data_IF_242154982261
#
_entry.id   IF_242154982261
#
_cell.length_a   1.000
_cell.length_b   1.000
_cell.length_c   1.000
_cell.angle_alpha   90.00
_cell.angle_beta   90.00
_cell.angle_gamma   90.00
#
_symmetry.space_group_name_H-M   'P 1'
#
loop_
_entity.id
_entity.type
_entity.pdbx_description
1 polymer ?
#
# COMPACT_ATOMS: atom_id res chain seq x y z
N UNK A 1 -21.84 -35.33 44.37
CA UNK A 1 -21.32 -33.77 44.82
C UNK A 1 -20.36 -33.18 43.35
N UNK A 2 -19.03 -33.94 43.43
CA UNK A 2 -18.29 -32.84 42.37
C UNK A 2 -18.71 -33.04 40.77
N UNK A 3 -19.62 -33.75 40.27
CA UNK A 3 -20.13 -33.40 38.73
C UNK A 3 -21.03 -32.33 38.62
N UNK A 4 -22.05 -32.03 39.50
CA UNK A 4 -22.92 -30.90 39.59
C UNK A 4 -21.90 -29.67 39.48
N UNK A 5 -20.64 -29.96 40.53
CA UNK A 5 -19.76 -28.17 40.10
C UNK A 5 -19.13 -28.11 39.18
N UNK A 6 -18.79 -29.52 38.30
CA UNK A 6 -17.81 -29.35 36.94
C UNK A 6 -18.97 -28.87 35.47
N UNK A 7 -19.92 -29.56 35.83
CA UNK A 7 -21.41 -29.29 34.81
C UNK A 7 -21.47 -27.63 35.17
N UNK A 8 -21.37 -27.16 36.08
CA UNK A 8 -21.52 -25.43 36.55
C UNK A 8 -20.18 -24.50 36.33
N UNK A 9 -19.31 -25.21 36.27
CA UNK A 9 -17.99 -24.64 35.42
C UNK A 9 -18.00 -25.07 34.38
N UNK A 10 -18.27 -25.66 33.50
CA UNK A 10 -18.35 -25.75 31.90
C UNK A 10 -19.51 -25.15 31.44
N UNK A 11 -20.76 -24.70 32.07
CA UNK A 11 -21.75 -23.74 31.92
C UNK A 11 -21.41 -22.35 31.67
N UNK A 12 -20.62 -22.79 32.78
CA UNK A 12 -20.01 -20.46 33.02
C UNK A 12 -19.11 -20.14 32.37
N UNK A 13 -18.44 -20.96 31.38
CA UNK A 13 -17.27 -21.06 30.49
C UNK A 13 -17.90 -20.62 29.18
N UNK A 14 -18.79 -21.36 28.92
CA UNK A 14 -19.56 -21.50 27.91
C UNK A 14 -20.65 -19.69 27.61
N UNK A 15 -21.02 -19.59 29.45
CA UNK A 15 -21.50 -18.39 29.04
C UNK A 15 -20.35 -17.13 28.76
N UNK A 16 -19.45 -16.99 29.69
CA UNK A 16 -18.31 -16.34 29.17
C UNK A 16 -17.56 -16.34 27.89
N UNK A 17 -18.02 -17.59 27.14
CA UNK A 17 -17.70 -17.28 25.96
C UNK A 17 -18.51 -16.57 24.77
N UNK A 18 -19.69 -16.52 24.80
CA UNK A 18 -21.14 -16.37 24.64
C UNK A 18 -20.39 -14.66 24.51
N UNK A 19 -20.77 -14.12 26.02
CA UNK A 19 -20.12 -12.60 26.17
C UNK A 19 -19.06 -11.98 25.38
N UNK A 20 -18.11 -13.17 24.80
CA UNK A 20 -16.79 -12.59 23.93
C UNK A 20 -16.78 -12.23 22.75
N UNK A 21 -18.40 -12.01 22.15
CA UNK A 21 -18.98 -11.51 20.70
C UNK A 21 -19.11 -10.09 20.61
N UNK A 22 -17.57 -9.17 20.67
CA UNK A 22 -17.69 -8.17 19.98
C UNK A 22 -18.76 -7.68 19.29
N UNK A 23 -19.60 -7.16 19.31
CA UNK A 23 -20.59 -6.49 18.49
C UNK A 23 -20.16 -6.18 17.29
N UNK A 24 -20.05 -6.53 16.12
CA UNK A 24 -19.62 -5.86 14.65
C UNK A 24 -20.37 -4.51 14.73
N UNK A 25 -19.82 -3.50 15.06
CA UNK A 25 -19.51 -2.19 15.02
C UNK A 25 -19.70 -2.42 13.43
N UNK A 26 -20.64 -2.02 13.23
CA UNK A 26 -21.25 -1.66 11.09
C UNK A 26 -20.52 -0.44 11.37
N UNK A 27 -18.96 -0.27 10.49
CA UNK A 27 -18.44 1.02 10.28
C UNK A 27 -19.66 1.91 9.95
N UNK A 28 -20.07 3.06 10.80
CA UNK A 28 -20.48 3.73 9.85
C UNK A 28 -19.57 4.52 9.12
N UNK A 29 -19.72 4.50 7.14
CA UNK A 29 -18.54 4.85 6.62
C UNK A 29 -18.32 5.99 6.68
N UNK A 30 -17.05 6.49 7.26
CA UNK A 30 -16.35 7.69 7.51
C UNK A 30 -16.58 8.81 5.83
N UNK A 31 -16.92 9.62 6.79
CA UNK A 31 -17.75 10.53 5.31
C UNK A 31 -16.63 11.88 5.13
N UNK A 32 -15.77 12.42 4.05
CA UNK A 32 -14.65 12.94 4.45
C UNK A 32 -14.77 13.98 3.35
N UNK A 33 -14.21 15.60 3.60
CA UNK A 33 -14.61 16.52 3.29
C UNK A 33 -13.96 16.98 2.03
N UNK A 34 -12.62 16.17 1.64
CA UNK A 34 -12.26 16.51 0.52
C UNK A 34 -11.29 15.31 -0.10
N UNK A 35 -10.65 15.05 -0.79
CA UNK A 35 -9.66 14.32 -1.47
C UNK A 35 -8.36 14.20 -0.80
N UNK A 36 -7.98 15.61 -0.23
CA UNK A 36 -6.87 15.44 1.14
C UNK A 36 -7.07 15.39 2.06
N UNK A 37 -8.34 14.93 2.95
CA UNK A 37 -8.22 14.72 4.12
C UNK A 37 -8.57 12.98 3.84
N UNK A 38 -9.30 12.44 3.11
CA UNK A 38 -8.90 11.09 3.00
C UNK A 38 -7.69 10.33 2.04
N UNK A 39 -6.70 11.38 1.83
CA UNK A 39 -5.48 11.03 2.16
C UNK A 39 -4.40 11.30 2.92
N UNK A 40 -4.69 12.11 3.29
CA UNK A 40 -4.19 12.20 4.95
C UNK A 40 -4.26 11.17 6.17
N UNK A 41 -6.05 10.64 5.92
CA UNK A 41 -6.73 9.70 6.95
C UNK A 41 -5.63 8.44 6.44
N UNK A 42 -5.86 7.87 5.31
CA UNK A 42 -4.74 6.99 4.38
C UNK A 42 -3.27 6.58 5.18
N UNK A 43 -2.73 8.26 4.53
CA UNK A 43 -1.02 8.46 5.18
C UNK A 43 -0.79 8.07 6.69
N UNK A 44 -1.81 8.18 7.50
CA UNK A 44 -2.18 7.99 8.76
C UNK A 44 -2.12 6.46 9.33
N UNK A 45 -2.39 5.54 8.44
CA UNK A 45 -3.01 4.49 8.57
C UNK A 45 -2.20 3.34 7.80
N UNK A 46 -1.15 3.90 7.04
CA UNK A 46 -0.46 2.70 6.09
C UNK A 46 1.17 3.18 6.77
N UNK A 47 1.99 2.54 6.20
CA UNK A 47 3.67 2.15 6.06
C UNK A 47 4.16 3.61 4.88
N UNK A 48 4.63 4.75 5.51
CA UNK A 48 5.15 5.72 4.56
C UNK A 48 6.91 5.41 4.50
N UNK A 49 7.24 5.41 3.59
CA UNK A 49 9.18 5.33 3.52
C UNK A 49 9.55 6.67 2.87
N UNK A 50 10.62 7.31 3.63
CA UNK A 50 11.61 8.46 3.00
C UNK A 50 12.11 7.73 1.73
N UNK A 51 13.25 9.02 0.95
CA UNK A 51 13.84 8.73 -0.23
C UNK A 51 14.75 7.97 0.17
N UNK A 52 15.61 8.31 1.49
CA UNK A 52 16.94 7.33 1.59
C UNK A 52 16.76 6.13 1.82
N UNK A 53 15.08 5.67 3.09
CA UNK A 53 15.06 4.23 3.17
C UNK A 53 15.17 3.47 1.90
N UNK A 54 14.31 4.29 1.01
CA UNK A 54 13.85 3.67 -0.38
C UNK A 54 14.95 3.25 -1.57
N UNK A 55 15.98 4.44 -1.47
CA UNK A 55 17.38 4.15 -2.27
C UNK A 55 17.97 3.24 -1.38
N UNK A 56 17.79 2.99 0.21
CA UNK A 56 18.70 1.45 0.32
C UNK A 56 17.96 0.26 -0.06
N UNK A 57 16.71 0.62 0.39
CA UNK A 57 16.07 -0.82 -0.10
C UNK A 57 16.59 -1.55 -1.75
N UNK A 58 16.68 -0.47 -2.71
CA UNK A 58 16.95 -0.52 -3.68
C UNK A 58 18.50 -1.31 -4.13
N UNK A 59 18.99 -0.29 -3.21
CA UNK A 59 20.34 -0.73 -3.24
C UNK A 59 20.66 -2.24 -2.43
N UNK A 60 20.15 -2.69 -1.51
CA UNK A 60 20.43 -3.95 -0.77
C UNK A 60 19.79 -4.95 -1.52
N UNK A 61 19.25 -4.66 -2.36
CA UNK A 61 18.52 -5.88 -2.90
C UNK A 61 17.11 -6.03 -2.24
N UNK A 62 16.83 -5.60 -1.45
CA UNK A 62 15.28 -6.03 -0.70
C UNK A 62 14.42 -5.84 -1.49
N UNK A 63 14.09 -5.27 -2.44
CA UNK A 63 12.80 -4.99 -3.25
C UNK A 63 12.81 -5.35 -4.90
N UNK A 64 11.97 -6.60 -4.57
CA UNK A 64 11.41 -7.06 -6.54
C UNK A 64 10.92 -6.20 -7.19
N UNK A 65 9.46 -5.65 -6.34
CA UNK A 65 8.62 -4.98 -6.87
C UNK A 65 8.05 -3.71 -6.71
N UNK A 66 7.89 -2.57 -7.58
CA UNK A 66 7.84 -1.01 -7.51
C UNK A 66 6.67 -1.14 -8.12
N UNK A 67 5.79 -0.44 -7.59
CA UNK A 67 4.27 -0.35 -8.25
C UNK A 67 4.19 1.30 -8.67
N UNK A 68 3.95 1.39 -9.80
CA UNK A 68 3.93 2.82 -10.55
C UNK A 68 2.46 3.26 -10.42
N UNK A 69 1.71 3.79 -9.69
CA UNK A 69 0.37 3.84 -9.61
C UNK A 69 -0.54 5.10 -10.49
N UNK A 70 0.65 5.82 -11.06
CA UNK A 70 0.18 6.88 -11.90
C UNK A 70 -0.60 6.22 -13.01
N UNK A 71 -1.01 6.98 -14.26
CA UNK A 71 -1.40 6.66 -15.36
C UNK A 71 -0.66 6.56 -16.28
N UNK A 72 -1.16 5.78 -17.27
CA UNK A 72 0.41 4.93 -18.35
C UNK A 72 0.67 5.64 -18.88
N UNK A 73 0.03 6.95 -19.05
CA UNK A 73 0.58 8.39 -19.85
C UNK A 73 1.67 9.14 -19.39
N UNK A 74 1.75 9.13 -18.05
CA UNK A 74 2.84 9.37 -17.01
C UNK A 74 4.02 8.28 -16.68
N UNK A 75 3.65 7.34 -16.57
CA UNK A 75 4.69 5.49 -16.70
C UNK A 75 5.19 5.81 -18.15
N UNK A 76 4.86 5.99 -19.15
CA UNK A 76 5.42 5.75 -20.30
C UNK A 76 6.15 7.29 -20.75
N UNK A 77 5.74 8.53 -20.40
CA UNK A 77 7.24 9.71 -20.20
C UNK A 77 8.43 9.27 -19.17
N UNK A 78 8.16 8.21 -18.37
CA UNK A 78 9.40 8.03 -17.80
C UNK A 78 9.40 7.72 -16.46
N UNK A 79 9.70 6.18 -15.76
CA UNK A 79 9.11 5.57 -14.18
C UNK A 79 10.73 5.24 -13.56
N UNK A 80 10.16 5.13 -12.19
CA UNK A 80 11.89 4.90 -11.23
C UNK A 80 12.49 3.77 -11.71
N UNK A 81 13.67 3.21 -11.96
CA UNK A 81 14.21 2.40 -12.76
C UNK A 81 14.14 1.91 -14.02
N UNK A 82 14.05 2.95 -14.71
CA UNK A 82 14.18 3.35 -16.33
C UNK A 82 15.54 2.07 -16.67
N UNK A 83 15.81 2.05 -17.94
CA UNK A 83 16.64 1.45 -18.03
C UNK A 83 17.24 2.68 -19.09
N UNK A 84 19.02 2.56 -18.68
CA UNK A 84 19.75 3.30 -19.82
C UNK A 84 19.47 3.07 -20.91
N UNK A 85 20.38 3.79 -22.01
CA UNK A 85 20.54 3.50 -23.40
C UNK A 85 21.04 2.40 -23.55
N UNK A 86 21.66 1.60 -23.00
CA UNK A 86 22.26 0.42 -23.22
C UNK A 86 21.21 -1.13 -22.80
N UNK A 87 20.23 -0.71 -22.37
CA UNK A 87 18.74 -1.34 -22.01
C UNK A 87 19.22 -2.38 -20.27
N UNK A 88 20.24 -1.61 -20.01
CA UNK A 88 20.62 -1.58 -18.42
C UNK A 88 19.98 -1.11 -17.19
N UNK A 89 19.17 -2.41 -16.88
CA UNK A 89 18.67 -1.60 -15.36
C UNK A 89 19.45 -0.78 -14.61
N UNK A 90 19.33 0.13 -13.86
CA UNK A 90 20.13 0.32 -12.62
C UNK A 90 19.88 -0.33 -10.96
N UNK A 91 18.70 -0.95 -11.10
CA UNK A 91 18.14 -1.87 -10.22
C UNK A 91 17.87 -3.70 -10.81
N UNK A 92 18.33 -4.00 -11.38
CA UNK A 92 18.33 -5.16 -11.89
C UNK A 92 17.15 -5.88 -11.56
N UNK A 93 17.21 -6.30 -10.09
CA UNK A 93 16.27 -7.41 -8.95
C UNK A 93 15.08 -6.34 -8.76
N UNK A 94 14.66 -5.20 -9.38
CA UNK A 94 13.60 -4.21 -8.98
C UNK A 94 12.97 -4.51 -10.35
N UNK A 95 11.24 -4.71 -10.63
CA UNK A 95 10.65 -4.43 -11.69
C UNK A 95 9.69 -3.46 -11.11
N UNK A 96 9.79 -2.60 -11.83
CA UNK A 96 8.73 -1.50 -12.13
C UNK A 96 7.52 -1.89 -12.81
N UNK A 97 6.36 -1.84 -12.28
CA UNK A 97 5.52 -2.39 -12.90
C UNK A 97 4.55 -0.84 -12.72
N UNK A 98 3.72 -0.98 -13.81
CA UNK A 98 2.20 0.35 -13.74
C UNK A 98 1.02 -0.55 -13.74
N UNK A 99 0.43 -0.22 -12.04
CA UNK A 99 -0.73 -0.29 -11.93
C UNK A 99 -1.53 0.91 -11.63
N UNK A 100 -2.43 1.70 -12.77
CA UNK A 100 -3.19 2.88 -12.26
C UNK A 100 -3.97 2.17 -10.95
N UNK A 101 -4.25 3.41 -9.99
CA UNK A 101 -4.81 3.92 -8.74
C UNK A 101 -5.91 2.66 -8.85
N UNK A 102 -6.78 3.51 -10.18
CA UNK A 102 -7.96 2.84 -10.43
C UNK A 102 -8.05 1.35 -10.63
N UNK A 103 -6.98 0.95 -10.85
CA UNK A 103 -7.25 -0.41 -11.42
C UNK A 103 -6.22 -1.52 -10.29
N UNK A 104 -6.02 -0.99 -8.93
CA UNK A 104 -4.89 -1.93 -8.05
C UNK A 104 -5.91 -3.17 -7.10
N UNK A 105 -6.88 -3.10 -7.10
CA UNK A 105 -8.14 -4.16 -6.44
C UNK A 105 -8.07 -5.00 -7.53
N UNK A 106 -8.27 -4.58 -8.81
CA UNK A 106 -8.51 -5.76 -9.58
C UNK A 106 -7.27 -6.67 -10.15
N UNK A 107 -5.65 -5.55 -10.34
CA UNK A 107 -4.61 -6.45 -10.61
C UNK A 107 -4.01 -7.02 -9.83
N UNK A 108 -3.66 -6.34 -8.88
CA UNK A 108 -2.53 -6.81 -7.69
C UNK A 108 -2.62 -8.46 -7.49
N UNK A 109 -4.13 -9.06 -7.22
CA UNK A 109 -4.42 -10.20 -7.07
C UNK A 109 -4.78 -11.23 -8.36
N UNK A 110 -4.50 -10.68 -9.58
CA UNK A 110 -4.96 -11.30 -10.84
C UNK A 110 -4.13 -12.19 -11.43
N UNK A 111 -3.85 -13.61 -11.03
CA UNK A 111 -2.87 -14.09 -11.54
C UNK A 111 -2.44 -14.10 -13.45
N UNK A 112 -3.86 -14.10 -14.20
CA UNK A 112 -3.57 -13.62 -15.65
C UNK A 112 -2.91 -12.06 -16.08
N UNK A 113 -3.05 -11.50 -15.21
CA UNK A 113 -2.26 -10.27 -15.35
C UNK A 113 -0.65 -10.54 -15.31
N UNK A 114 -0.49 -10.80 -13.92
CA UNK A 114 0.61 -11.51 -13.56
C UNK A 114 1.54 -12.29 -14.53
N UNK A 115 0.65 -13.31 -14.88
CA UNK A 115 1.20 -14.27 -15.36
C UNK A 115 2.11 -14.19 -16.94
N UNK A 116 0.56 -13.38 -17.84
CA UNK A 116 1.22 -12.64 -18.95
C UNK A 116 1.18 -11.32 -19.76
N UNK A 117 1.16 -10.35 -18.79
CA UNK A 117 1.04 -9.05 -19.32
C UNK A 117 2.45 -8.61 -18.80
N UNK A 118 3.30 -9.31 -17.75
CA UNK A 118 4.32 -8.82 -17.27
C UNK A 118 5.95 -9.87 -17.33
N UNK A 119 6.80 -9.86 -16.76
CA UNK A 119 7.70 -10.63 -16.59
C UNK A 119 8.13 -11.19 -14.99
N UNK A 120 7.55 -10.55 -14.53
CA UNK A 120 7.71 -10.66 -12.98
C UNK A 120 6.39 -11.65 -12.34
N UNK A 121 6.43 -12.67 -11.61
CA UNK A 121 5.84 -13.25 -10.66
C UNK A 121 5.14 -12.31 -9.95
N UNK A 122 3.72 -12.91 -9.48
CA UNK A 122 3.19 -11.75 -8.64
C UNK A 122 3.65 -12.06 -7.21
N UNK A 123 3.98 -11.04 -6.55
CA UNK A 123 4.63 -10.87 -4.86
C UNK A 123 3.36 -11.75 -4.34
N UNK A 124 4.09 -12.61 -3.43
CA UNK A 124 3.34 -12.77 -2.43
C UNK A 124 2.68 -11.64 -1.08
N UNK A 125 1.99 -12.31 -0.55
CA UNK A 125 1.11 -10.70 0.78
C UNK A 125 2.06 -10.05 1.62
N UNK A 126 3.53 -11.12 1.73
CA UNK A 126 4.10 -10.71 2.75
C UNK A 126 5.59 -10.29 2.29
N UNK A 127 5.72 -10.29 0.92
CA UNK A 127 6.71 -9.59 0.36
C UNK A 127 7.09 -7.75 0.73
N UNK A 128 8.21 -7.30 0.78
CA UNK A 128 7.85 -5.84 0.51
C UNK A 128 7.50 -5.32 -1.19
N UNK A 129 6.48 -4.57 -0.88
CA UNK A 129 6.04 -3.49 -2.30
C UNK A 129 5.97 -2.03 -2.09
N UNK A 130 7.00 -1.57 -2.32
CA UNK A 130 6.67 -0.04 -2.58
C UNK A 130 6.03 0.49 -3.69
N UNK A 131 5.07 1.07 -3.24
CA UNK A 131 4.13 2.48 -4.54
C UNK A 131 4.61 3.07 -4.32
N UNK A 132 4.74 4.09 -5.86
CA UNK A 132 4.81 5.68 -5.77
C UNK A 132 3.68 6.35 -6.63
N UNK A 133 3.36 7.99 -6.52
CA UNK A 133 2.78 7.90 -7.84
C UNK A 133 3.44 9.24 -7.92
N UNK A 134 2.83 10.38 -8.31
CA UNK A 134 3.86 11.89 -8.31
C UNK A 134 4.24 12.70 -7.42
N UNK A 135 3.21 12.78 -6.02
CA UNK A 135 3.11 13.53 -5.07
C UNK A 135 3.31 12.45 -4.10
N UNK A 136 3.03 11.04 -4.28
CA UNK A 136 2.74 10.28 -2.67
C UNK A 136 0.81 10.13 -2.28
N UNK A 137 0.36 11.14 -3.04
CA UNK A 137 -0.97 10.52 -2.72
C UNK A 137 -1.96 9.53 -3.24
N UNK A 138 -1.80 9.40 -3.92
CA UNK A 138 -2.21 8.33 -5.25
C UNK A 138 -1.76 6.80 -4.86
N UNK A 139 -0.76 6.84 -4.36
CA UNK A 139 0.30 5.31 -3.94
C UNK A 139 0.05 5.38 -2.28
N UNK A 140 -0.35 6.16 -1.85
CA UNK A 140 -0.86 5.91 0.16
C UNK A 140 -2.52 5.56 0.16
N UNK A 141 -3.08 5.88 -1.13
CA UNK A 141 -4.55 5.39 -1.23
C UNK A 141 -4.36 3.75 -1.60
N UNK A 142 -3.58 3.43 -2.65
CA UNK A 142 -3.10 2.01 -3.22
C UNK A 142 -2.81 1.31 -2.03
N UNK A 143 -1.83 1.43 -1.25
CA UNK A 143 -1.14 1.23 -0.32
C UNK A 143 -2.02 0.36 0.77
N UNK A 144 -2.97 1.65 1.44
CA UNK A 144 -3.77 1.61 2.53
C UNK A 144 -5.00 -0.12 1.65
N UNK A 145 -5.41 0.04 0.26
CA UNK A 145 -6.22 -1.01 0.05
C UNK A 145 -5.34 -2.19 -0.15
N UNK A 146 -4.11 -1.97 -0.51
CA UNK A 146 -3.31 -3.43 -0.36
C UNK A 146 -3.39 -4.08 0.70
N UNK A 147 -3.35 -3.25 1.69
CA UNK A 147 -2.92 -3.52 3.50
C UNK A 147 -4.53 -4.58 3.80
N UNK A 148 -5.61 -3.79 3.21
CA UNK A 148 -7.15 -4.66 3.14
C UNK A 148 -7.34 -5.70 2.93
N UNK A 149 -6.46 -5.90 1.83
CA UNK A 149 -6.17 -7.20 0.80
C UNK A 149 -5.64 -7.72 1.71
N UNK A 150 -4.97 -7.84 2.30
CA UNK A 150 -3.83 -8.11 3.10
C UNK A 150 -2.59 -8.97 3.15
N UNK A 151 -2.09 -7.54 2.24
CA UNK A 151 -0.56 -7.20 1.92
C UNK A 151 -0.22 -6.65 3.14
N UNK A 152 1.18 -7.24 3.52
CA UNK A 152 1.40 -7.20 5.15
C UNK A 152 2.59 -6.07 4.70
N UNK A 153 2.96 -6.04 4.06
CA UNK A 153 4.64 -5.44 3.72
C UNK A 153 4.18 -4.26 2.88
N UNK A 154 3.87 -3.20 2.58
CA UNK A 154 3.27 -1.91 1.78
C UNK A 154 3.62 -0.61 2.29
N UNK A 155 4.19 0.23 1.18
CA UNK A 155 4.60 1.11 1.45
C UNK A 155 4.54 1.78 0.39
N UNK A 156 4.34 3.36 1.44
CA UNK A 156 4.14 4.25 -0.24
C UNK A 156 5.36 5.25 -0.32
N UNK A 157 6.10 5.58 -0.95
CA UNK A 157 7.35 6.59 -1.49
C UNK A 157 6.59 7.88 -0.63
N UNK A 158 7.11 8.72 0.34
CA UNK A 158 6.98 10.20 0.37
C UNK A 158 7.36 11.15 -1.38
N UNK A 159 6.79 11.77 -1.05
CA UNK A 159 6.53 12.45 -2.47
C UNK A 159 6.86 12.28 -3.90
N UNK A 160 6.78 10.63 -3.85
CA UNK A 160 6.30 10.41 -4.51
C UNK A 160 7.57 10.05 -6.17
N UNK A 161 7.46 10.51 -7.55
CA UNK A 161 8.27 10.48 -8.23
C UNK A 161 9.03 11.69 -8.40
N UNK A 162 8.41 12.73 -7.87
CA UNK A 162 8.96 14.24 -7.78
C UNK A 162 9.89 13.67 -7.02
N UNK A 163 10.21 13.59 -5.86
CA UNK A 163 11.45 13.37 -5.27
C UNK A 163 12.22 12.78 -5.35
N UNK A 164 11.69 11.47 -6.71
CA UNK A 164 12.94 10.64 -7.06
C UNK A 164 13.62 11.33 -7.92
N UNK A 165 12.82 12.58 -8.62
CA UNK A 165 13.49 13.29 -9.64
C UNK A 165 14.10 14.45 -9.01
N UNK A 166 14.16 15.41 -7.70
CA UNK A 166 14.98 15.93 -7.45
C UNK A 166 14.56 15.80 -5.59
N UNK A 167 15.78 15.16 -4.81
CA UNK A 167 15.35 15.17 -3.62
C UNK A 167 15.13 16.11 -2.47
N UNK A 168 15.76 17.11 -3.01
CA UNK A 168 15.60 18.40 -2.10
C UNK A 168 13.99 19.40 -2.39
N UNK A 169 13.70 19.00 -3.05
CA UNK A 169 11.40 19.60 -3.40
C UNK A 169 11.11 19.07 -1.71
N UNK A 170 10.41 20.36 -1.20
CA UNK A 170 9.57 19.74 -0.34
C UNK A 170 8.45 19.18 -0.20
N UNK A 171 8.00 17.94 0.55
CA UNK A 171 6.60 17.54 0.54
C UNK A 171 5.52 18.26 0.45
N UNK A 172 4.88 17.69 0.00
CA UNK A 172 3.31 18.52 -0.08
C UNK A 172 2.68 18.49 0.98
N UNK A 173 2.04 19.32 1.70
CA UNK A 173 1.37 19.60 2.74
C UNK A 173 -0.14 19.22 2.57
N UNK A 174 -0.32 17.59 3.01
CA UNK A 174 -1.79 17.27 3.13
C UNK A 174 -2.48 17.62 4.27
N UNK A 175 -2.07 18.30 4.70
CA UNK A 175 -2.85 19.02 6.52
C UNK A 175 -3.59 20.05 6.20
N UNK A 176 -3.32 21.12 5.37
CA UNK A 176 -3.89 22.20 5.08
C UNK A 176 -5.46 22.05 4.39
N UNK A 177 -6.59 22.52 5.41
CA UNK A 177 -7.72 22.78 5.25
C UNK A 177 -7.99 23.50 3.80
N UNK A 178 -8.56 22.67 3.25
CA UNK A 178 -9.62 23.25 2.08
C UNK A 178 -9.80 24.50 2.07
N UNK A 179 -9.85 25.63 2.21
CA UNK A 179 -10.34 26.93 2.21
C UNK A 179 -11.01 26.90 0.78
N UNK A 180 -11.97 26.75 0.25
CA UNK A 180 -12.32 26.45 -0.86
C UNK A 180 -12.55 27.83 -1.59
N UNK A 181 -12.25 27.45 -3.25
CA UNK A 181 -12.20 28.70 -4.12
C UNK A 181 -13.43 28.27 -5.23
#
# INVERSE_FOLDING_TARGET
>A
MMKKQILLVFVLIFLLMILSGCGQSYATGEVYSSSKAIVADAKSSINEISYDDFKQMLEKEKLRVLIDVREPGEFNEGFINQPDEDDEYPYPETFTVNIPRGLIEFKITSSDYWDNDLWVEMPPKDEPIVLYCLTGGRSALAALTMQKMGYTNVYSLQGGYRIWLDPSLPLEDDSASDSGG
#
